data_IF_386066836582
#
_entry.id   IF_386066836582
#
_cell.length_a   1.000
_cell.length_b   1.000
_cell.length_c   1.000
_cell.angle_alpha   90.00
_cell.angle_beta   90.00
_cell.angle_gamma   90.00
#
_symmetry.space_group_name_H-M   'P 1'
#
loop_
_entity.id
_entity.type
_entity.pdbx_description
1 polymer ?
#
# COMPACT_ATOMS: atom_id res chain seq x y z
N UNK A 1 -7.26 4.89 11.51
CA UNK A 1 -7.76 4.24 12.71
C UNK A 1 -8.99 4.14 12.73
N UNK A 2 -9.91 3.24 12.45
CA UNK A 2 -11.10 2.81 13.03
C UNK A 2 -10.92 1.54 13.45
N UNK A 3 -9.72 1.42 15.20
CA UNK A 3 -10.57 0.23 15.94
C UNK A 3 -12.19 0.60 16.24
N UNK A 4 -12.66 0.57 15.57
CA UNK A 4 -14.66 0.72 16.08
C UNK A 4 -14.47 -0.56 16.70
N UNK A 5 -14.21 -0.30 18.30
CA UNK A 5 -14.58 -0.83 19.21
C UNK A 5 -15.62 -0.37 18.82
N UNK A 6 -16.89 -1.35 18.69
CA UNK A 6 -18.41 -1.88 18.63
C UNK A 6 -18.57 -2.04 19.92
N UNK A 7 -18.66 -1.02 20.65
CA UNK A 7 -19.67 -1.34 21.84
C UNK A 7 -20.42 -1.82 21.04
N UNK A 8 -21.54 -2.92 21.39
CA UNK A 8 -22.57 -3.26 21.48
C UNK A 8 -23.70 -2.48 22.39
N UNK A 9 -23.80 -1.05 21.51
CA UNK A 9 -24.89 0.03 21.96
C UNK A 9 -26.59 -0.96 21.65
N UNK A 10 -27.19 -1.23 22.65
CA UNK A 10 -29.00 -1.75 22.88
C UNK A 10 -28.80 -1.36 21.54
N UNK A 11 -29.73 -2.70 20.76
CA UNK A 11 -30.44 -2.64 19.11
C UNK A 11 -31.19 -1.22 19.49
N UNK A 12 -32.23 -1.07 20.33
CA UNK A 12 -32.96 0.28 21.07
C UNK A 12 -32.18 1.89 20.43
N UNK A 13 -30.95 1.63 20.45
CA UNK A 13 -30.58 3.15 21.09
C UNK A 13 -30.24 3.43 19.34
N UNK A 14 -29.50 2.56 19.09
CA UNK A 14 -29.30 2.83 17.12
C UNK A 14 -30.32 3.03 15.87
N UNK A 15 -31.23 2.13 16.62
CA UNK A 15 -32.65 2.44 15.76
C UNK A 15 -33.56 4.09 15.89
N UNK A 16 -32.88 4.68 17.43
CA UNK A 16 -33.44 6.18 17.65
C UNK A 16 -32.87 7.34 16.77
N UNK A 17 -31.51 7.19 16.56
CA UNK A 17 -30.56 7.86 15.55
C UNK A 17 -30.23 7.74 13.92
N UNK A 18 -32.02 6.86 13.82
CA UNK A 18 -31.94 6.41 12.26
C UNK A 18 -31.32 5.85 10.99
N UNK A 19 -30.34 4.85 12.08
CA UNK A 19 -28.96 4.31 12.06
C UNK A 19 -29.49 2.86 10.76
N UNK A 20 -29.51 3.07 9.29
CA UNK A 20 -30.13 2.51 8.59
C UNK A 20 -30.31 0.80 9.06
N UNK A 21 -31.47 -0.09 8.73
CA UNK A 21 -31.39 -1.67 8.71
C UNK A 21 -30.02 -2.12 8.62
N UNK A 22 -29.40 -1.44 7.72
CA UNK A 22 -27.85 -2.63 7.69
C UNK A 22 -27.17 -2.87 8.83
N UNK A 23 -27.32 -2.16 9.82
CA UNK A 23 -25.81 -1.91 11.09
C UNK A 23 -27.56 -2.75 12.04
N UNK A 24 -28.70 -2.49 12.02
CA UNK A 24 -29.36 -3.39 13.01
C UNK A 24 -29.69 -4.36 12.26
N UNK A 25 -29.67 -4.67 11.07
CA UNK A 25 -29.84 -6.71 10.92
C UNK A 25 -29.61 -7.14 12.23
N UNK A 26 -30.37 -8.15 12.70
CA UNK A 26 -29.79 -8.86 13.53
C UNK A 26 -28.24 -9.70 12.63
N UNK A 27 -27.16 -9.44 13.67
CA UNK A 27 -26.20 -10.22 13.04
C UNK A 27 -26.53 -12.07 13.35
N UNK A 28 -26.44 -12.60 11.93
CA UNK A 28 -27.65 -13.79 11.74
C UNK A 28 -26.74 -14.54 12.58
N UNK A 29 -27.59 -15.34 13.47
CA UNK A 29 -27.22 -16.16 14.22
C UNK A 29 -26.16 -17.50 14.12
N UNK A 30 -24.69 -16.70 13.30
CA UNK A 30 -23.65 -18.45 12.80
C UNK A 30 -23.39 -18.52 13.59
N UNK A 31 -24.35 -19.22 14.34
CA UNK A 31 -24.06 -20.19 15.89
C UNK A 31 -22.80 -21.25 15.08
N UNK A 32 -22.51 -21.55 14.14
CA UNK A 32 -20.80 -22.33 13.48
C UNK A 32 -21.21 -21.35 12.10
N UNK A 33 -20.02 -21.53 11.80
CA UNK A 33 -19.49 -20.97 10.23
C UNK A 33 -19.84 -22.32 9.66
N UNK A 34 -20.75 -22.72 8.48
CA UNK A 34 -20.87 -23.54 7.31
C UNK A 34 -19.87 -23.97 6.61
N UNK A 35 -18.89 -25.05 7.50
CA UNK A 35 -18.43 -25.74 6.94
C UNK A 35 -18.35 -27.48 6.11
N UNK A 36 -18.27 -27.16 4.98
CA UNK A 36 -18.54 -28.35 4.26
C UNK A 36 -17.23 -29.26 4.41
N UNK A 37 -17.85 -30.47 3.98
CA UNK A 37 -16.56 -31.30 4.26
C UNK A 37 -15.19 -30.97 3.98
N UNK A 38 -14.87 -30.72 3.18
CA UNK A 38 -13.27 -30.29 2.57
C UNK A 38 -12.72 -29.16 3.03
N UNK A 39 -13.65 -28.02 4.03
CA UNK A 39 -13.36 -27.47 5.26
C UNK A 39 -12.45 -27.74 6.55
N UNK A 40 -13.41 -29.40 6.76
CA UNK A 40 -13.26 -29.69 7.77
C UNK A 40 -12.38 -30.98 7.99
N UNK A 41 -11.70 -31.76 6.91
CA UNK A 41 -10.51 -32.12 6.59
C UNK A 41 -9.19 -31.19 6.45
N UNK A 42 -9.34 -30.36 5.92
CA UNK A 42 -8.30 -28.93 5.81
C UNK A 42 -7.99 -28.99 7.30
N UNK A 43 -8.48 -28.68 8.39
CA UNK A 43 -8.55 -27.93 9.21
C UNK A 43 -7.95 -29.15 9.93
N UNK A 44 -8.60 -30.35 10.08
CA UNK A 44 -7.93 -31.33 10.91
C UNK A 44 -6.42 -31.78 10.03
N UNK A 45 -5.77 -31.77 9.10
CA UNK A 45 -4.76 -31.81 8.62
C UNK A 45 -3.72 -31.20 8.93
N UNK A 46 -4.54 -29.59 8.79
CA UNK A 46 -3.78 -28.32 9.33
C UNK A 46 -3.04 -28.29 10.89
N UNK A 47 -3.93 -28.95 11.66
CA UNK A 47 -3.91 -28.82 13.28
C UNK A 47 -2.52 -30.19 13.59
N UNK A 48 -2.16 -31.09 12.79
CA UNK A 48 -1.10 -31.63 13.13
C UNK A 48 0.29 -31.07 12.53
N UNK A 49 0.14 -30.06 12.52
CA UNK A 49 1.23 -29.48 12.38
C UNK A 49 0.96 -27.78 13.16
N UNK A 50 -0.03 -26.87 13.40
CA UNK A 50 -0.24 -26.14 13.77
C UNK A 50 -1.33 -26.02 14.67
N UNK A 51 -0.80 -25.51 16.23
CA UNK A 51 -1.31 -25.42 17.11
C UNK A 51 -2.75 -24.65 17.39
N UNK A 52 -3.78 -25.59 17.83
CA UNK A 52 -4.93 -25.13 17.87
C UNK A 52 -5.46 -23.79 18.21
N UNK A 53 -4.90 -22.85 19.04
CA UNK A 53 -5.10 -21.40 19.63
C UNK A 53 -4.84 -20.68 18.58
N UNK A 54 -3.92 -21.07 17.37
CA UNK A 54 -3.77 -20.35 16.23
C UNK A 54 -4.46 -20.70 14.73
N UNK A 55 -5.29 -21.78 15.17
CA UNK A 55 -6.63 -21.60 14.19
C UNK A 55 -8.41 -21.61 14.22
N UNK A 56 -8.29 -20.39 13.69
CA UNK A 56 -10.08 -19.78 14.50
C UNK A 56 -10.63 -20.51 13.40
N UNK A 57 -12.31 -20.94 13.81
CA UNK A 57 -12.86 -21.05 13.32
C UNK A 57 -14.73 -21.04 13.93
N UNK A 58 -14.39 -20.19 15.19
CA UNK A 58 -15.58 -19.49 15.51
C UNK A 58 -15.77 -18.29 15.20
N UNK A 59 -17.04 -18.13 15.07
CA UNK A 59 -18.05 -17.34 14.96
C UNK A 59 -17.53 -15.81 14.67
N UNK A 60 -17.52 -15.68 16.09
CA UNK A 60 -16.64 -14.42 16.71
C UNK A 60 -15.31 -13.60 15.95
N UNK A 61 -14.88 -14.66 16.09
CA UNK A 61 -12.77 -14.40 15.98
C UNK A 61 -13.06 -14.15 14.45
N UNK A 62 -13.43 -15.34 13.08
CA UNK A 62 -13.74 -15.08 12.06
C UNK A 62 -14.82 -13.53 11.71
N UNK A 63 -15.53 -13.14 12.38
CA UNK A 63 -16.29 -12.14 11.79
C UNK A 63 -15.44 -10.70 12.26
N UNK A 64 -14.69 -11.01 13.42
CA UNK A 64 -13.50 -10.24 13.99
C UNK A 64 -12.35 -10.01 12.33
N UNK A 65 -12.19 -10.76 11.65
CA UNK A 65 -11.72 -10.45 10.64
C UNK A 65 -11.80 -10.49 9.23
N UNK A 66 -12.74 -10.38 9.48
CA UNK A 66 -13.67 -10.20 8.05
C UNK A 66 -13.51 -9.14 7.33
N UNK A 67 -12.83 -8.33 8.18
CA UNK A 67 -12.72 -6.40 7.75
C UNK A 67 -10.95 -6.25 7.52
N UNK A 68 -11.64 -5.33 6.55
CA UNK A 68 -10.02 -4.29 6.59
C UNK A 68 -10.25 -3.07 6.74
N UNK A 69 -9.07 -2.49 6.20
CA UNK A 69 -9.31 -0.83 6.65
C UNK A 69 -10.51 -0.06 5.33
N UNK A 70 -11.07 -0.88 4.69
CA UNK A 70 -12.17 -0.68 3.39
C UNK A 70 -13.56 -0.55 4.55
N UNK A 71 -14.02 -0.47 3.47
CA UNK A 71 -16.04 -1.16 3.33
C UNK A 71 -16.86 -2.23 3.27
N UNK A 72 -15.30 -2.80 2.86
CA UNK A 72 -15.65 -4.49 2.49
C UNK A 72 -15.76 -5.26 3.71
N UNK A 73 -16.65 -6.69 3.49
CA UNK A 73 -16.67 -7.29 4.21
C UNK A 73 -16.87 -8.57 3.61
N UNK A 74 -16.28 -9.65 3.87
CA UNK A 74 -15.89 -11.04 3.30
C UNK A 74 -15.65 -11.91 4.76
N UNK A 75 -16.73 -12.88 5.79
CA UNK A 75 -16.16 -13.55 6.57
C UNK A 75 -15.59 -14.80 6.36
N UNK A 76 -14.57 -15.19 6.78
CA UNK A 76 -13.53 -16.12 6.52
C UNK A 76 -14.56 -17.40 7.42
N UNK A 77 -14.21 -18.52 6.55
CA UNK A 77 -14.76 -19.22 7.47
C UNK A 77 -13.83 -20.16 8.58
N UNK A 78 -12.10 -19.89 7.74
CA UNK A 78 -11.43 -20.46 9.12
C UNK A 78 -9.92 -19.22 8.75
N UNK A 79 -9.95 -18.63 10.08
CA UNK A 79 -8.33 -17.96 10.18
C UNK A 79 -6.91 -18.77 10.53
N UNK A 80 -6.26 -18.23 10.36
CA UNK A 80 -4.70 -19.33 10.55
C UNK A 80 -3.64 -18.50 10.47
N UNK A 81 -2.87 -17.88 11.85
CA UNK A 81 -2.08 -17.60 11.96
C UNK A 81 -0.75 -18.20 11.87
N UNK A 82 0.24 -18.25 10.53
CA UNK A 82 0.90 -18.55 10.03
C UNK A 82 2.30 -18.43 11.01
N UNK A 83 3.21 -18.55 11.19
CA UNK A 83 4.44 -18.91 12.26
C UNK A 83 5.76 -18.44 11.05
N UNK A 84 5.85 -19.42 10.14
CA UNK A 84 7.03 -19.44 9.73
C UNK A 84 6.57 -19.88 7.94
N UNK A 85 7.79 -20.02 7.24
CA UNK A 85 7.63 -20.64 5.72
C UNK A 85 7.10 -21.94 5.55
N UNK A 86 7.92 -23.06 6.36
CA UNK A 86 7.68 -24.02 6.43
C UNK A 86 5.97 -24.44 6.69
N UNK A 87 4.91 -23.67 7.47
CA UNK A 87 3.53 -23.82 7.92
C UNK A 87 3.16 -23.29 6.44
N UNK A 88 3.09 -22.41 6.47
CA UNK A 88 2.79 -21.51 4.66
C UNK A 88 2.70 -22.63 3.70
N UNK A 89 4.03 -23.47 3.27
CA UNK A 89 4.25 -24.21 2.36
C UNK A 89 3.38 -25.32 2.24
N UNK A 90 3.55 -26.30 3.74
CA UNK A 90 2.71 -27.01 4.38
C UNK A 90 0.94 -26.73 3.87
N UNK A 91 0.39 -25.70 4.48
CA UNK A 91 -0.68 -24.89 4.11
C UNK A 91 -0.94 -24.81 3.04
N UNK A 92 0.05 -24.65 1.93
CA UNK A 92 -0.31 -24.09 0.29
C UNK A 92 -1.06 -25.77 -0.04
N UNK A 93 -0.14 -27.01 0.13
CA UNK A 93 -0.09 -27.79 -0.43
C UNK A 93 -1.68 -28.25 0.33
N UNK A 94 -1.58 -28.20 1.40
CA UNK A 94 -3.50 -29.20 1.92
C UNK A 94 -4.35 -28.27 1.15
N UNK A 95 -4.33 -26.80 1.30
CA UNK A 95 -5.18 -25.93 0.48
C UNK A 95 -5.34 -26.49 -1.50
N UNK A 96 -4.51 -27.26 -1.82
CA UNK A 96 -4.52 -27.62 -3.48
C UNK A 96 -5.11 -29.05 -2.84
N UNK A 97 -4.81 -29.81 -2.39
CA UNK A 97 -5.18 -30.84 -1.87
C UNK A 97 -6.63 -31.27 -1.78
N UNK A 98 -6.86 -29.95 -0.71
CA UNK A 98 -8.43 -29.95 -0.72
C UNK A 98 -9.19 -29.18 -1.29
N UNK A 99 -8.81 -28.35 -2.64
CA UNK A 99 -9.30 -27.45 -3.29
C UNK A 99 -10.04 -26.55 -2.45
N UNK A 100 -9.84 -25.77 -1.41
CA UNK A 100 -9.76 -24.51 -0.43
C UNK A 100 -8.95 -23.05 -1.07
N UNK A 101 -10.19 -22.50 -1.25
CA UNK A 101 -9.05 -21.46 -1.65
C UNK A 101 -8.54 -20.61 -0.53
N UNK A 102 -7.53 -20.03 -0.75
CA UNK A 102 -6.56 -18.50 0.68
C UNK A 102 -6.56 -17.85 0.19
N UNK A 103 -6.29 -16.57 1.27
CA UNK A 103 -6.14 -15.48 1.09
C UNK A 103 -4.98 -15.10 2.00
N UNK A 104 -3.71 -14.40 1.70
CA UNK A 104 -2.73 -14.08 2.47
C UNK A 104 -3.24 -12.29 3.05
N UNK A 105 -2.88 -12.43 4.34
CA UNK A 105 -3.36 -10.75 5.37
C UNK A 105 -2.28 -10.74 6.36
N UNK A 106 -1.59 -9.34 6.32
CA UNK A 106 -0.41 -9.16 6.63
C UNK A 106 -1.21 -8.10 8.09
N UNK A 107 -1.06 -6.59 7.74
CA UNK A 107 -1.64 -5.44 8.76
C UNK A 107 -3.30 -5.80 8.30
N UNK A 108 -3.58 -6.03 7.02
CA UNK A 108 -4.78 -5.74 6.83
C UNK A 108 -5.32 -4.19 6.46
N UNK A 109 -4.36 -3.08 6.09
CA UNK A 109 -4.94 -2.14 5.71
C UNK A 109 -4.91 -1.15 4.53
N UNK A 110 -5.53 -2.44 3.56
CA UNK A 110 -6.16 -2.25 2.32
C UNK A 110 -7.37 -1.39 2.64
N UNK A 111 -7.67 -0.56 1.42
CA UNK A 111 -9.24 0.16 1.42
C UNK A 111 -9.80 -0.52 0.45
N UNK A 112 -9.32 -1.58 -0.61
CA UNK A 112 -10.68 -1.90 -1.81
C UNK A 112 -10.50 -3.51 -1.35
N UNK A 113 -10.33 -4.22 -0.20
CA UNK A 113 -10.85 -6.04 0.63
C UNK A 113 -9.59 -6.70 0.11
N UNK A 114 -8.40 -6.56 -0.44
CA UNK A 114 -7.77 -7.14 -0.90
C UNK A 114 -7.14 -8.44 0.17
N UNK A 115 -7.27 -8.13 1.45
CA UNK A 115 -7.18 -8.42 2.61
C UNK A 115 -8.63 -9.32 3.70
N UNK A 116 -9.49 -9.38 2.72
CA UNK A 116 -10.41 -9.78 3.36
C UNK A 116 -10.88 -11.50 2.90
N UNK A 117 -11.66 -12.63 3.29
CA UNK A 117 -11.87 -13.95 2.33
C UNK A 117 -13.14 -14.73 2.56
N UNK A 118 -14.15 -14.99 1.91
CA UNK A 118 -15.30 -15.83 2.53
C UNK A 118 -14.09 -17.43 3.10
N UNK A 119 -13.03 -17.38 2.59
CA UNK A 119 -12.49 -18.89 2.76
C UNK A 119 -11.89 -19.21 4.06
N UNK A 120 -10.28 -19.65 3.47
CA UNK A 120 -9.33 -19.84 4.56
C UNK A 120 -8.02 -18.02 4.49
N UNK A 121 -8.39 -17.38 5.78
CA UNK A 121 -7.54 -16.23 5.87
C UNK A 121 -6.28 -16.66 6.13
N UNK A 122 -4.70 -16.60 5.92
CA UNK A 122 -3.56 -16.86 6.36
C UNK A 122 -3.47 -15.51 6.69
N UNK A 123 -2.76 -15.57 8.34
CA UNK A 123 -1.85 -14.22 8.68
C UNK A 123 -0.40 -14.22 8.62
N UNK A 124 0.03 -13.76 7.96
CA UNK A 124 1.89 -13.73 8.60
C UNK A 124 1.52 -12.02 9.06
N UNK A 125 1.89 -12.01 10.93
CA UNK A 125 2.49 -10.57 11.13
C UNK A 125 2.80 -10.95 12.53
N UNK A 126 2.78 -10.84 13.58
CA UNK A 126 3.56 -11.29 14.65
C UNK A 126 4.21 -12.86 14.30
N UNK A 127 5.29 -12.51 14.95
CA UNK A 127 6.65 -13.72 14.11
C UNK A 127 7.15 -13.48 12.53
N UNK A 128 6.16 -12.89 12.06
CA UNK A 128 7.55 -12.21 10.81
C UNK A 128 8.26 -10.92 10.88
N UNK A 129 9.10 -10.47 11.71
CA UNK A 129 9.16 -9.56 11.90
C UNK A 129 10.92 -9.23 11.93
N UNK A 130 11.41 -10.65 11.71
CA UNK A 130 12.90 -10.35 11.28
C UNK A 130 13.35 -9.69 9.93
N UNK A 131 14.45 -8.90 10.23
CA UNK A 131 15.45 -8.24 9.32
C UNK A 131 16.70 -8.77 9.38
N UNK A 132 17.48 -8.04 8.68
CA UNK A 132 19.08 -8.03 8.56
C UNK A 132 19.11 -6.87 7.68
N UNK A 133 20.60 -6.57 7.42
CA UNK A 133 21.19 -5.30 6.60
C UNK A 133 22.30 -6.08 6.30
N UNK A 134 22.83 -5.75 5.25
CA UNK A 134 24.30 -5.36 5.31
C UNK A 134 24.96 -4.15 5.62
N UNK A 135 26.69 -4.38 5.72
CA UNK A 135 27.49 -3.37 6.25
C UNK A 135 26.78 -1.64 6.52
N UNK A 136 26.51 -1.11 5.07
CA UNK A 136 26.75 0.00 4.99
C UNK A 136 24.93 0.47 4.95
N UNK A 137 23.80 -0.80 5.43
CA UNK A 137 22.45 -0.34 4.68
C UNK A 137 21.94 -0.33 3.69
N UNK A 138 22.82 -0.59 2.94
CA UNK A 138 22.07 0.09 1.05
C UNK A 138 21.44 -1.41 0.44
N UNK A 139 21.33 -2.32 1.42
CA UNK A 139 20.19 -3.17 1.34
C UNK A 139 19.66 -4.02 2.74
N UNK A 140 18.41 -4.25 2.79
CA UNK A 140 17.54 -4.56 3.84
C UNK A 140 17.05 -5.27 3.43
N UNK A 141 17.22 -6.60 4.18
CA UNK A 141 16.38 -8.01 3.66
C UNK A 141 14.99 -8.49 5.05
N UNK A 142 13.85 -8.57 4.98
CA UNK A 142 12.61 -7.96 5.58
C UNK A 142 11.39 -9.06 5.51
N UNK A 143 11.40 -9.50 6.76
CA UNK A 143 9.69 -10.61 6.39
C UNK A 143 9.13 -9.96 6.55
N UNK A 144 7.56 -10.64 5.91
CA UNK A 144 6.48 -9.43 5.75
C UNK A 144 5.62 -8.70 7.05
N UNK A 145 5.45 -9.55 7.68
CA UNK A 145 5.45 -8.36 9.18
C UNK A 145 5.80 -7.56 9.71
N UNK A 146 6.81 -6.92 9.23
CA UNK A 146 7.99 -6.09 9.64
C UNK A 146 6.78 -4.31 9.45
N UNK A 147 6.30 -3.68 10.24
CA UNK A 147 5.84 -2.47 10.14
C UNK A 147 7.04 -1.48 9.26
N UNK A 148 6.60 -0.62 8.04
CA UNK A 148 6.82 -0.02 7.79
C UNK A 148 7.85 1.45 7.90
N UNK A 149 7.08 1.83 8.99
CA UNK A 149 7.72 2.83 9.86
C UNK A 149 8.89 2.25 10.68
N UNK A 150 9.24 1.11 11.44
CA UNK A 150 10.34 0.61 12.05
C UNK A 150 11.42 0.01 10.73
N UNK A 151 11.01 0.12 9.55
CA UNK A 151 11.92 0.17 8.62
C UNK A 151 13.20 1.02 8.16
N UNK A 152 12.05 2.29 8.70
CA UNK A 152 12.61 3.65 8.50
C UNK A 152 13.71 4.04 10.14
N UNK A 153 13.37 3.59 11.14
CA UNK A 153 13.84 3.45 12.27
C UNK A 153 15.03 2.73 13.06
N UNK A 154 15.13 1.39 11.91
CA UNK A 154 16.21 0.63 11.56
C UNK A 154 17.34 1.04 11.10
N UNK A 155 16.73 1.90 9.84
CA UNK A 155 18.02 2.85 8.93
C UNK A 155 18.35 3.81 9.01
N UNK A 156 17.48 4.37 10.04
CA UNK A 156 18.16 5.93 10.28
C UNK A 156 19.21 6.00 11.16
N UNK A 157 20.19 5.23 11.72
CA UNK A 157 21.09 5.10 12.17
C UNK A 157 22.55 5.15 11.17
N UNK A 158 22.19 4.38 10.39
CA UNK A 158 22.79 4.03 8.48
C UNK A 158 22.67 5.40 7.76
N UNK A 159 21.71 6.60 8.06
CA UNK A 159 21.59 7.83 7.53
C UNK A 159 20.89 7.08 5.90
N UNK A 160 19.97 6.17 6.23
CA UNK A 160 19.44 5.36 5.00
C UNK A 160 17.46 5.56 5.50
N UNK A 161 17.03 5.49 4.49
CA UNK A 161 15.42 5.34 4.49
C UNK A 161 15.19 4.27 3.64
N UNK A 162 13.62 3.73 3.66
CA UNK A 162 12.80 2.92 3.39
C UNK A 162 12.31 3.84 2.09
N UNK A 163 12.73 3.13 0.19
CA UNK A 163 11.71 3.77 -0.20
C UNK A 163 10.30 4.12 -0.84
N UNK A 164 10.01 2.90 -0.36
CA UNK A 164 8.31 2.65 0.04
C UNK A 164 7.72 4.11 0.78
N UNK A 165 6.81 4.68 0.64
CA UNK A 165 6.20 5.92 1.88
C UNK A 165 4.59 6.15 2.07
N UNK A 166 3.81 4.43 2.07
CA UNK A 166 2.68 4.74 1.96
C UNK A 166 1.91 5.65 3.45
N UNK A 167 0.68 6.11 3.26
CA UNK A 167 0.15 7.01 4.05
C UNK A 167 -0.08 6.01 5.54
N UNK A 168 -0.35 4.88 5.65
CA UNK A 168 -0.39 3.84 6.21
C UNK A 168 0.86 3.30 6.87
N UNK A 169 1.96 4.18 6.24
CA UNK A 169 3.74 3.32 7.09
C UNK A 169 3.51 3.24 8.60
N UNK A 170 2.74 3.73 9.74
CA UNK A 170 2.87 3.54 10.63
C UNK A 170 2.32 2.77 11.13
N UNK A 171 1.83 1.96 10.41
CA UNK A 171 0.37 0.66 10.47
C UNK A 171 0.74 -0.54 9.65
N UNK A 172 1.33 -0.19 8.44
CA UNK A 172 1.19 -1.21 7.33
C UNK A 172 2.07 -2.11 7.52
N UNK A 173 2.49 -3.19 7.09
CA UNK A 173 3.46 -4.72 7.29
C UNK A 173 4.56 -4.16 5.56
N UNK A 174 5.42 -4.68 5.70
CA UNK A 174 6.08 -4.76 3.93
C UNK A 174 5.41 -6.05 3.54
N UNK A 175 4.81 -7.12 4.00
CA UNK A 175 4.33 -7.88 2.88
C UNK A 175 2.96 -7.32 1.77
N UNK A 176 2.24 -6.51 2.97
CA UNK A 176 1.23 -5.78 2.32
C UNK A 176 1.68 -4.64 1.61
N UNK A 177 3.25 -3.68 2.26
CA UNK A 177 3.57 -2.83 0.91
C UNK A 177 4.36 -3.21 -0.24
N UNK A 178 4.75 -4.50 -0.34
CA UNK A 178 5.45 -4.75 -1.46
C UNK A 178 4.46 -5.66 -2.28
N UNK A 179 3.27 -6.45 -1.67
CA UNK A 179 2.26 -7.38 -2.52
C UNK A 179 1.10 -6.21 -3.42
N UNK A 180 0.89 -5.19 -2.84
CA UNK A 180 -0.02 -3.99 -3.41
C UNK A 180 0.93 -2.83 -4.30
N UNK A 181 2.53 -2.53 -4.18
CA UNK A 181 3.57 -1.96 -4.76
C UNK A 181 2.52 -0.65 -4.10
N UNK A 182 3.06 -0.79 -3.09
CA UNK A 182 2.08 0.63 -2.26
C UNK A 182 3.43 2.02 -2.45
N UNK A 183 2.57 3.13 -2.79
CA UNK A 183 3.29 4.07 -3.25
C UNK A 183 3.08 5.61 -1.45
N UNK A 184 4.00 6.15 -2.13
CA UNK A 184 3.49 7.70 -0.96
C UNK A 184 3.92 8.65 -1.72
N UNK A 185 3.54 9.80 -0.89
CA UNK A 185 3.81 11.45 -1.41
C UNK A 185 5.68 11.35 -1.74
N UNK A 186 6.57 10.20 -1.50
CA UNK A 186 7.94 10.81 -2.01
C UNK A 186 8.18 10.15 -3.14
N UNK A 187 7.98 8.78 -2.73
CA UNK A 187 8.46 7.91 -3.26
C UNK A 187 8.27 7.96 -4.73
N UNK A 188 7.40 8.46 -5.54
CA UNK A 188 6.79 8.67 -6.71
C UNK A 188 6.81 7.73 -7.47
N UNK A 189 7.99 7.42 -8.80
CA UNK A 189 7.42 6.15 -9.90
C UNK A 189 9.34 5.69 -9.31
N UNK A 190 9.96 5.71 -8.64
CA UNK A 190 11.37 5.43 -9.10
C UNK A 190 11.79 4.99 -7.20
N UNK A 191 11.15 4.86 -6.58
CA UNK A 191 11.79 3.94 -5.13
C UNK A 191 10.22 3.58 -4.42
N UNK A 192 9.07 2.98 -5.17
CA UNK A 192 8.41 2.35 -4.90
C UNK A 192 8.74 1.04 -5.08
N UNK A 193 7.86 0.07 -4.76
CA UNK A 193 8.55 -1.22 -4.25
C UNK A 193 8.84 -2.13 -5.66
N UNK A 194 7.94 -2.19 -6.87
CA UNK A 194 8.76 -2.75 -7.79
C UNK A 194 10.33 -2.07 -7.91
N UNK A 195 10.67 -0.53 -7.58
CA UNK A 195 11.67 -0.23 -8.55
C UNK A 195 13.03 -0.12 -7.12
N UNK A 196 12.91 -0.90 -6.24
CA UNK A 196 13.44 -1.13 -4.91
C UNK A 196 13.71 -2.41 -4.62
N UNK A 197 12.63 -3.21 -5.13
CA UNK A 197 12.93 -5.25 -4.79
C UNK A 197 14.10 -5.55 -5.78
N UNK A 198 14.87 -6.15 -4.89
CA UNK A 198 15.98 -7.11 -5.54
C UNK A 198 16.09 -8.52 -5.39
N UNK A 199 15.05 -8.98 -4.58
CA UNK A 199 15.73 -10.55 -4.22
C UNK A 199 14.25 -10.59 -3.19
N UNK A 200 13.59 -12.07 -3.61
CA UNK A 200 12.51 -12.71 -2.26
C UNK A 200 12.91 -13.82 -2.27
N UNK A 201 11.75 -14.70 -0.98
CA UNK A 201 11.97 -15.63 -0.93
C UNK A 201 10.47 -16.12 -1.09
N UNK A 202 10.04 -17.02 -2.12
CA UNK A 202 8.87 -17.04 -2.91
C UNK A 202 7.95 -18.38 -2.72
N UNK A 203 7.11 -18.31 -1.86
CA UNK A 203 6.34 -19.89 -1.84
C UNK A 203 5.05 -19.96 -2.21
N UNK A 204 4.96 -20.83 -3.28
CA UNK A 204 4.39 -21.33 -4.92
C UNK A 204 3.23 -21.91 -4.07
N UNK A 205 2.04 -21.95 -4.84
CA UNK A 205 0.81 -22.66 -4.67
C UNK A 205 0.70 -24.56 -4.40
N UNK A 206 2.01 -24.81 -4.66
CA UNK A 206 2.73 -26.35 -4.72
C UNK A 206 3.00 -26.55 -3.49
N UNK A 207 3.09 -25.37 -2.77
CA UNK A 207 4.41 -25.08 -1.60
C UNK A 207 5.83 -25.16 -2.05
N UNK A 208 6.30 -25.25 -3.06
CA UNK A 208 7.85 -25.09 -3.33
C UNK A 208 8.00 -23.98 -2.82
N UNK A 209 9.36 -23.77 -2.40
CA UNK A 209 10.19 -22.41 -2.00
C UNK A 209 11.34 -22.41 -3.32
N UNK A 210 11.41 -20.92 -3.96
CA UNK A 210 12.02 -20.21 -4.58
C UNK A 210 12.81 -19.43 -3.89
N UNK A 211 14.19 -19.26 -3.62
CA UNK A 211 14.98 -17.93 -2.88
C UNK A 211 15.75 -17.49 -4.20
N UNK A 212 15.10 -16.72 -5.10
CA UNK A 212 15.72 -15.69 -6.00
C UNK A 212 16.84 -15.33 -5.96
N UNK A 213 17.93 -15.20 -4.24
CA UNK A 213 19.19 -14.77 -4.23
C UNK A 213 20.29 -16.24 -4.49
N UNK A 214 19.63 -17.21 -4.49
CA UNK A 214 20.07 -18.30 -4.36
C UNK A 214 20.52 -18.59 -5.86
N UNK A 215 21.79 -18.78 -5.88
CA UNK A 215 21.99 -19.54 -7.99
C UNK A 215 21.15 -21.19 -7.94
N UNK A 216 21.37 -21.46 -6.78
CA UNK A 216 20.78 -23.51 -6.21
C UNK A 216 20.14 -23.71 -6.92
N UNK A 217 19.21 -22.83 -5.81
CA UNK A 217 17.24 -22.55 -5.70
C UNK A 217 17.01 -22.12 -7.63
N UNK A 218 17.50 -21.16 -7.72
CA UNK A 218 17.12 -20.56 -9.30
C UNK A 218 17.16 -22.02 -10.21
N UNK A 219 18.12 -22.68 -10.22
CA UNK A 219 19.10 -23.70 -11.01
C UNK A 219 17.62 -24.97 -10.75
N UNK A 220 17.27 -25.08 -9.60
CA UNK A 220 16.49 -26.22 -9.31
C UNK A 220 15.22 -25.90 -9.79
N UNK A 221 14.96 -24.56 -9.60
CA UNK A 221 12.77 -24.11 -10.14
C UNK A 221 13.29 -24.19 -11.30
N UNK A 222 14.04 -23.97 -12.26
CA UNK A 222 14.11 -24.22 -14.13
C UNK A 222 13.86 -25.50 -14.38
N UNK A 223 14.52 -26.10 -13.75
CA UNK A 223 13.89 -27.82 -13.79
C UNK A 223 13.07 -28.43 -13.43
N UNK A 224 12.48 -27.65 -12.35
CA UNK A 224 11.42 -28.54 -11.46
C UNK A 224 9.71 -28.15 -12.08
N UNK A 225 10.03 -26.83 -12.28
CA UNK A 225 8.71 -25.84 -12.70
C UNK A 225 8.79 -25.46 -14.00
N UNK A 226 9.15 -26.03 -15.19
CA UNK A 226 9.48 -25.99 -16.10
C UNK A 226 8.82 -25.45 -17.02
N UNK A 227 7.59 -25.85 -16.94
CA UNK A 227 5.81 -25.27 -17.24
C UNK A 227 5.64 -23.73 -16.97
N UNK A 228 6.08 -23.48 -15.60
CA UNK A 228 5.88 -22.08 -15.69
C UNK A 228 6.82 -21.10 -15.94
N UNK A 229 7.71 -21.91 -16.15
CA UNK A 229 9.32 -21.11 -16.45
C UNK A 229 8.74 -21.16 -18.55
N UNK A 230 8.25 -21.96 -18.89
CA UNK A 230 8.17 -21.92 -20.69
C UNK A 230 6.95 -20.75 -20.52
N UNK A 231 6.03 -20.77 -19.39
CA UNK A 231 4.52 -20.25 -19.84
C UNK A 231 5.46 -18.46 -19.59
N UNK A 232 6.00 -18.29 -18.54
CA UNK A 232 6.44 -16.92 -18.88
C UNK A 232 7.27 -16.45 -19.61
N UNK A 233 7.76 -17.65 -20.57
CA UNK A 233 8.61 -16.78 -21.78
C UNK A 233 8.01 -16.89 -23.17
N UNK A 234 7.25 -17.68 -22.86
CA UNK A 234 6.41 -17.86 -24.31
C UNK A 234 5.35 -15.94 -24.11
N UNK A 235 4.97 -15.68 -22.77
CA UNK A 235 4.14 -14.45 -22.68
C UNK A 235 5.14 -12.94 -22.37
N UNK A 236 6.29 -13.22 -22.29
CA UNK A 236 7.90 -12.06 -22.69
C UNK A 236 7.45 -12.09 -23.82
N UNK A 237 7.76 -13.09 -24.98
CA UNK A 237 8.18 -12.63 -26.80
C UNK A 237 6.37 -13.21 -26.93
N UNK A 238 5.30 -13.09 -26.60
CA UNK A 238 4.23 -12.43 -27.35
C UNK A 238 4.27 -10.74 -26.88
N UNK A 239 4.14 -10.46 -25.89
CA UNK A 239 4.57 -9.24 -24.81
C UNK A 239 5.41 -8.03 -26.01
N UNK A 240 6.67 -8.86 -26.43
CA UNK A 240 7.06 -8.41 -26.94
C UNK A 240 7.47 -7.91 -28.13
N UNK A 241 6.20 -8.76 -28.96
CA UNK A 241 6.46 -9.02 -30.70
C UNK A 241 5.50 -7.91 -31.35
N UNK A 242 4.84 -7.46 -30.07
CA UNK A 242 3.86 -6.43 -29.99
C UNK A 242 4.28 -5.55 -29.87
N UNK A 243 4.42 -4.25 -30.80
CA UNK A 243 5.30 -2.86 -30.53
C UNK A 243 4.41 -1.82 -29.84
N UNK A 244 2.78 -2.17 -30.16
CA UNK A 244 1.67 -1.05 -29.70
C UNK A 244 1.60 -1.45 -28.13
N UNK A 245 1.71 -2.81 -28.21
CA UNK A 245 1.61 -3.46 -26.70
C UNK A 245 2.47 -2.75 -25.79
N UNK A 246 3.76 -2.74 -26.16
CA UNK A 246 4.98 -2.36 -25.82
C UNK A 246 5.48 -1.27 -25.47
N UNK A 247 5.08 -0.50 -26.18
CA UNK A 247 4.75 1.13 -25.90
C UNK A 247 3.71 1.66 -25.16
N UNK A 248 2.55 1.08 -25.38
CA UNK A 248 1.65 1.19 -24.48
C UNK A 248 1.44 1.27 -22.84
N UNK A 249 2.43 0.08 -22.65
CA UNK A 249 3.29 -0.40 -21.58
C UNK A 249 4.08 0.34 -20.67
N UNK A 250 5.12 1.50 -21.81
CA UNK A 250 5.91 1.85 -21.12
C UNK A 250 5.59 3.52 -21.04
N UNK A 251 4.16 3.62 -21.59
CA UNK A 251 3.44 5.08 -21.19
C UNK A 251 2.47 5.07 -19.73
N UNK A 252 1.96 3.70 -19.59
CA UNK A 252 1.42 3.48 -18.71
C UNK A 252 2.40 3.63 -17.47
N UNK A 253 3.30 2.74 -17.58
CA UNK A 253 4.15 2.60 -16.20
C UNK A 253 5.28 4.00 -16.31
N UNK A 254 4.97 4.87 -16.87
CA UNK A 254 5.71 6.67 -17.07
C UNK A 254 5.00 7.25 -15.70
N UNK A 255 3.67 6.99 -15.31
CA UNK A 255 3.21 7.34 -14.10
C UNK A 255 3.10 6.29 -13.43
N UNK A 256 2.49 6.98 -11.94
CA UNK A 256 1.89 6.24 -10.78
C UNK A 256 1.01 5.01 -11.68
N UNK A 257 1.24 3.89 -11.61
CA UNK A 257 0.28 2.60 -11.82
C UNK A 257 0.48 1.65 -10.60
N UNK A 258 -0.93 1.24 -9.86
CA UNK A 258 -1.12 0.51 -8.55
C UNK A 258 -2.15 -0.63 -8.59
N UNK A 259 -2.53 -0.59 -10.04
CA UNK A 259 -3.49 -1.22 -10.31
C UNK A 259 -3.30 -2.31 -11.23
N UNK A 260 -3.87 -3.72 -11.05
CA UNK A 260 -3.71 -4.97 -11.37
C UNK A 260 -2.38 -5.40 -11.56
N UNK A 261 -2.21 -6.75 -12.31
CA UNK A 261 -1.16 -7.16 -12.41
C UNK A 261 0.12 -6.32 -13.08
N UNK A 262 1.33 -6.14 -13.03
CA UNK A 262 2.76 -5.24 -13.27
C UNK A 262 2.59 -6.29 -14.64
N UNK A 263 2.62 -5.36 -15.60
CA UNK A 263 3.07 -5.99 -16.90
C UNK A 263 4.68 -5.26 -17.41
N UNK A 264 5.32 -4.27 -16.73
CA UNK A 264 6.41 -3.76 -17.12
C UNK A 264 7.59 -4.92 -16.60
N UNK A 265 7.98 -6.06 -16.34
CA UNK A 265 8.80 -6.84 -15.83
C UNK A 265 8.94 -7.53 -17.57
N UNK A 266 8.17 -8.26 -17.98
CA UNK A 266 7.88 -8.36 -19.34
C UNK A 266 8.66 -7.63 -20.27
N UNK A 267 8.71 -6.51 -20.56
CA UNK A 267 9.62 -5.62 -21.23
C UNK A 267 11.26 -5.23 -20.36
N UNK A 268 10.87 -5.44 -19.62
CA UNK A 268 12.23 -4.72 -18.72
C UNK A 268 13.26 -6.09 -18.85
N UNK A 269 13.26 -7.20 -17.88
CA UNK A 269 14.00 -8.65 -17.57
C UNK A 269 13.86 -9.44 -18.57
N UNK A 270 14.63 -10.32 -18.88
CA UNK A 270 15.34 -11.45 -19.71
C UNK A 270 14.95 -12.59 -19.02
N UNK A 271 15.54 -12.55 -18.18
CA UNK A 271 15.29 -13.80 -17.04
C UNK A 271 13.73 -14.29 -16.56
N UNK A 272 13.08 -15.17 -16.53
CA UNK A 272 11.82 -15.57 -16.13
C UNK A 272 11.70 -16.05 -14.71
N UNK A 273 13.14 -15.79 -14.02
CA UNK A 273 12.83 -16.09 -12.24
C UNK A 273 12.89 -14.17 -12.42
N UNK A 274 13.77 -13.35 -12.41
CA UNK A 274 13.82 -11.83 -12.67
C UNK A 274 11.77 -11.50 -13.11
N UNK A 275 11.45 -12.11 -14.05
CA UNK A 275 10.12 -11.41 -14.63
C UNK A 275 9.33 -11.97 -13.41
N UNK A 276 9.50 -13.18 -12.92
CA UNK A 276 8.37 -13.61 -11.69
C UNK A 276 8.64 -13.01 -10.57
N UNK A 277 9.98 -12.71 -10.14
CA UNK A 277 10.04 -11.85 -8.78
C UNK A 277 9.29 -10.53 -9.03
N UNK A 278 9.46 -9.91 -9.94
CA UNK A 278 8.51 -8.17 -10.02
C UNK A 278 7.68 -8.51 -10.68
N UNK A 279 6.35 -9.48 -11.14
CA UNK A 279 5.52 -9.77 -11.42
C UNK A 279 4.35 -10.31 -9.81
N UNK A 280 5.06 -9.97 -8.88
CA UNK A 280 4.49 -10.90 -7.16
C UNK A 280 4.05 -9.13 -6.86
N UNK A 281 5.34 -8.13 -7.43
CA UNK A 281 4.65 -6.74 -6.68
C UNK A 281 3.38 -6.52 -7.22
N UNK A 282 2.60 -5.75 -6.40
CA UNK A 282 1.11 -5.25 -7.22
C UNK A 282 0.43 -6.04 -7.32
N UNK A 283 0.63 -7.98 -6.86
CA UNK A 283 0.06 -9.29 -7.25
C UNK A 283 -1.38 -9.25 -6.12
N UNK A 284 -1.04 -8.48 -4.81
CA UNK A 284 -2.32 -8.82 -4.24
C UNK A 284 -1.99 -10.29 -2.92
N UNK A 285 -0.78 -10.91 -3.84
CA UNK A 285 -0.59 -12.36 -2.69
C UNK A 285 -1.87 -13.12 -3.52
N UNK A 286 -2.12 -12.96 -4.71
CA UNK A 286 -2.85 -13.70 -5.53
C UNK A 286 -1.66 -14.54 -6.37
N UNK A 287 -0.79 -14.30 -6.67
CA UNK A 287 0.74 -15.63 -7.19
C UNK A 287 1.24 -16.44 -6.78
N UNK A 288 1.62 -15.85 -5.42
CA UNK A 288 2.19 -16.71 -4.54
C UNK A 288 2.80 -15.97 -3.38
N UNK A 289 2.92 -16.70 -2.06
CA UNK A 289 3.10 -15.92 -0.59
C UNK A 289 5.10 -15.72 -0.71
N UNK A 290 4.82 -14.61 -0.05
CA UNK A 290 6.26 -13.74 0.01
C UNK A 290 6.93 -14.16 1.66
N UNK A 291 7.75 -14.66 1.87
CA UNK A 291 8.20 -15.12 2.91
C UNK A 291 9.48 -13.97 3.45
N UNK A 292 9.51 -13.64 2.10
CA UNK A 292 10.94 -12.48 2.74
C UNK A 292 11.24 -11.86 1.78
N UNK A 293 11.86 -10.11 1.45
CA UNK A 293 12.47 -9.67 -0.11
C UNK A 293 13.37 -8.67 1.02
N UNK A 294 14.05 -8.99 0.05
CA UNK A 294 15.67 -7.80 -0.03
C UNK A 294 15.14 -6.84 -0.94
N UNK A 295 15.36 -5.19 -0.49
CA UNK A 295 15.33 -4.76 -0.80
C UNK A 295 16.62 -3.64 -0.74
N UNK A 296 16.57 -2.91 -1.82
CA UNK A 296 17.75 -1.13 -2.25
C UNK A 296 16.98 -0.19 -0.83
N UNK A 297 17.59 0.69 -0.30
CA UNK A 297 17.50 1.48 0.15
C UNK A 297 18.34 2.92 0.09
N UNK A 298 17.32 3.49 0.49
CA UNK A 298 17.54 5.27 -0.48
C UNK A 298 18.44 6.22 0.75
N UNK A 299 19.61 6.93 0.58
CA UNK A 299 20.16 7.91 1.24
C UNK A 299 18.88 8.81 2.22
N UNK A 300 19.51 9.20 3.28
CA UNK A 300 18.41 10.31 4.09
C UNK A 300 18.87 11.69 4.05
N UNK A 301 18.53 11.96 3.49
CA UNK A 301 19.08 13.92 3.42
C UNK A 301 18.44 14.06 4.64
N UNK A 302 20.06 14.91 5.63
CA UNK A 302 19.56 15.30 6.63
C UNK A 302 18.51 16.43 6.60
N UNK A 303 19.03 17.46 6.05
CA UNK A 303 17.90 18.97 5.79
C UNK A 303 16.44 18.79 4.77
N UNK A 304 15.58 19.14 5.80
CA UNK A 304 14.55 19.73 4.88
C UNK A 304 13.86 20.92 5.06
N UNK A 305 13.51 21.49 4.22
CA UNK A 305 12.42 22.50 4.59
C UNK A 305 10.99 22.29 3.69
N UNK A 306 9.99 22.90 4.62
CA UNK A 306 8.17 22.41 4.24
C UNK A 306 7.43 23.79 4.77
N UNK A 307 6.65 24.25 3.71
CA UNK A 307 5.42 25.11 3.04
C UNK A 307 4.63 24.65 2.82
N UNK A 308 3.35 25.16 3.59
CA UNK A 308 1.65 25.15 3.13
C UNK A 308 1.32 26.16 2.28
N UNK A 309 1.66 26.08 1.06
CA UNK A 309 1.21 27.18 0.69
C UNK A 309 -0.29 27.24 0.38
N UNK A 310 -1.10 28.81 -0.05
CA UNK A 310 -2.50 28.67 0.30
C UNK A 310 -2.79 29.46 -0.92
N UNK A 311 -4.07 28.90 -1.87
CA UNK A 311 -4.55 29.50 -3.41
C UNK A 311 -5.97 29.80 -3.26
N UNK A 312 -6.46 30.59 -3.76
CA UNK A 312 -7.84 30.69 -3.77
C UNK A 312 -8.64 30.28 -4.89
N UNK A 313 -7.53 29.75 -5.58
CA UNK A 313 -8.08 28.77 -6.97
C UNK A 313 -7.28 27.34 -7.61
N UNK A 314 -8.02 26.24 -7.07
CA UNK A 314 -7.53 25.07 -7.56
C UNK A 314 -6.43 24.88 -8.68
N UNK A 315 -7.05 25.20 -10.03
CA UNK A 315 -6.98 25.01 -10.96
C UNK A 315 -4.86 25.74 -11.11
N UNK A 316 -5.06 27.25 -10.85
CA UNK A 316 -3.70 27.57 -9.75
C UNK A 316 -2.82 27.38 -9.08
N UNK A 317 -3.80 26.18 -8.31
CA UNK A 317 -2.59 25.62 -7.47
C UNK A 317 -1.73 24.44 -8.21
N UNK A 318 -2.38 23.83 -9.21
CA UNK A 318 -2.29 23.00 -9.92
C UNK A 318 -1.49 23.45 -10.89
N UNK A 319 -1.37 24.55 -11.52
CA UNK A 319 -0.64 25.41 -12.38
C UNK A 319 0.94 25.51 -11.49
N UNK A 320 0.50 26.19 -10.08
CA UNK A 320 1.70 26.45 -9.83
C UNK A 320 2.95 24.70 -9.42
N UNK A 321 2.16 23.54 -8.97
CA UNK A 321 2.25 22.19 -8.99
C UNK A 321 3.33 21.64 -10.19
N UNK A 322 2.66 21.91 -11.26
CA UNK A 322 3.54 21.65 -12.25
C UNK A 322 4.45 22.60 -13.16
N UNK A 323 4.55 23.99 -12.37
CA UNK A 323 5.79 25.09 -12.35
C UNK A 323 6.91 24.44 -12.45
N UNK A 324 6.81 23.50 -10.68
CA UNK A 324 7.68 23.02 -10.03
C UNK A 324 8.51 22.03 -10.40
N UNK A 325 7.51 21.14 -11.60
CA UNK A 325 8.34 20.21 -12.18
C UNK A 325 9.62 20.10 -12.38
N UNK A 326 10.49 19.77 -12.22
CA UNK A 326 12.12 19.89 -12.26
C UNK A 326 13.03 20.75 -11.56
N UNK A 327 12.51 20.85 -10.66
CA UNK A 327 12.94 21.63 -9.62
C UNK A 327 12.88 20.38 -7.95
N UNK A 328 13.86 21.12 -7.20
CA UNK A 328 14.21 19.29 -5.97
C UNK A 328 12.80 19.83 -5.35
N UNK A 329 11.76 19.45 -5.65
CA UNK A 329 10.34 19.22 -4.73
C UNK A 329 10.78 17.80 -4.69
N UNK A 330 10.43 17.20 -3.22
CA UNK A 330 10.63 15.64 -2.87
C UNK A 330 9.25 15.55 -2.52
N UNK A 331 8.16 16.11 -2.41
CA UNK A 331 6.85 16.08 -2.01
C UNK A 331 5.96 17.40 -2.25
N UNK A 332 4.79 17.41 -2.80
CA UNK A 332 4.02 18.56 -3.69
C UNK A 332 2.48 17.97 -3.15
N UNK A 333 1.41 18.08 -2.39
CA UNK A 333 0.55 17.38 -2.07
C UNK A 333 -0.62 18.59 -2.04
N UNK A 334 -1.55 18.70 -2.99
CA UNK A 334 -2.25 19.49 -3.08
C UNK A 334 -4.11 19.25 -2.77
N UNK A 335 -4.44 20.24 -1.30
CA UNK A 335 -5.29 19.58 -0.06
C UNK A 335 -6.66 21.10 -0.67
N UNK A 336 -7.77 20.36 -1.25
CA UNK A 336 -8.83 20.90 -2.21
C UNK A 336 -9.55 21.65 -0.56
N UNK A 337 -10.33 22.51 -0.84
CA UNK A 337 -11.11 23.17 0.18
C UNK A 337 -11.63 22.76 1.16
N UNK A 338 -12.24 21.31 0.39
CA UNK A 338 -13.21 20.67 1.33
C UNK A 338 -12.60 19.87 2.24
N UNK A 339 -11.40 19.07 1.92
CA UNK A 339 -10.19 18.33 3.19
C UNK A 339 -9.69 19.42 3.63
N UNK A 340 -9.31 20.59 3.64
CA UNK A 340 -9.19 21.68 4.69
C UNK A 340 -10.07 21.51 5.80
N UNK A 341 -11.53 21.99 5.18
CA UNK A 341 -12.42 22.45 5.46
C UNK A 341 -12.91 20.93 6.67
N UNK A 342 -12.67 20.10 6.22
CA UNK A 342 -12.99 18.63 7.31
C UNK A 342 -11.88 18.77 8.33
N UNK A 343 -10.57 18.85 9.04
CA UNK A 343 -9.60 19.06 9.42
C UNK A 343 -9.74 20.53 10.45
N UNK A 344 -10.87 21.64 9.90
CA UNK A 344 -10.87 22.91 10.95
C UNK A 344 -9.36 23.33 11.02
N UNK A 345 -9.16 23.85 9.85
CA UNK A 345 -7.65 24.69 9.59
C UNK A 345 -8.04 26.15 9.78
N UNK A 346 -8.79 26.30 10.21
CA UNK A 346 -9.01 27.72 10.68
C UNK A 346 -9.27 28.67 9.42
N UNK A 347 -8.81 30.14 9.61
CA UNK A 347 -9.36 30.87 8.82
C UNK A 347 -8.63 30.91 7.57
N UNK A 348 -8.81 29.38 7.19
CA UNK A 348 -8.23 29.24 5.41
C UNK A 348 -9.73 28.69 4.76
N UNK A 349 -11.32 28.79 5.22
CA UNK A 349 -12.12 28.26 4.45
C UNK A 349 -12.35 28.89 3.09
N UNK A 350 -12.04 28.14 2.17
CA UNK A 350 -12.57 28.51 0.79
C UNK A 350 -11.05 28.46 -0.30
N UNK A 351 -9.99 27.96 0.63
CA UNK A 351 -9.02 28.55 -0.06
C UNK A 351 -8.56 26.54 -0.52
N UNK A 352 -7.97 26.36 -1.31
CA UNK A 352 -6.69 25.12 -1.57
C UNK A 352 -5.17 25.49 -1.16
N UNK A 353 -4.92 24.51 -0.32
CA UNK A 353 -3.05 24.41 -0.28
C UNK A 353 -2.21 23.33 -0.86
N UNK A 354 -1.18 23.64 -1.48
CA UNK A 354 0.01 22.75 -1.74
C UNK A 354 1.11 22.78 -0.12
N UNK A 355 0.95 21.67 0.05
CA UNK A 355 2.32 21.07 1.07
C UNK A 355 3.41 20.45 0.44
N UNK A 356 3.88 21.54 0.04
CA UNK A 356 5.45 21.75 -0.46
C UNK A 356 6.57 21.18 0.28
N UNK A 357 7.43 20.07 0.03
CA UNK A 357 8.55 19.55 0.83
C UNK A 357 9.86 19.74 -0.09
N UNK A 358 11.12 20.44 -0.06
CA UNK A 358 12.25 20.15 -0.35
C UNK A 358 12.99 19.31 0.49
N UNK A 359 14.10 18.79 0.09
CA UNK A 359 15.29 18.33 1.19
C UNK A 359 16.76 18.07 0.04
N UNK A 360 17.79 18.15 0.82
CA UNK A 360 19.29 18.44 0.53
C UNK A 360 20.29 17.82 1.23
N UNK A 361 21.23 17.46 0.79
CA UNK A 361 22.73 17.35 1.68
C UNK A 361 22.88 18.35 2.62
N UNK A 362 22.85 19.20 2.42
CA UNK A 362 23.69 20.45 3.10
C UNK A 362 22.42 21.75 3.43
N UNK A 363 22.81 22.52 4.16
CA UNK A 363 21.90 24.09 4.36
C UNK A 363 21.90 24.78 3.11
N UNK A 364 23.52 24.70 2.64
CA UNK A 364 23.21 25.55 1.11
C UNK A 364 22.67 25.32 0.07
N UNK A 365 22.76 23.85 -0.34
CA UNK A 365 22.31 23.08 -1.32
C UNK A 365 20.25 23.43 -0.82
N UNK A 366 20.34 23.27 0.08
CA UNK A 366 18.38 23.51 0.97
C UNK A 366 17.98 24.65 0.51
N UNK A 367 19.10 25.85 1.15
CA UNK A 367 18.33 27.27 0.76
C UNK A 367 18.98 27.66 -1.09
N UNK A 368 19.40 26.58 -1.65
CA UNK A 368 19.22 27.32 -3.21
C UNK A 368 17.69 26.70 -3.81
N UNK A 369 17.35 25.57 -3.15
CA UNK A 369 16.77 24.70 -3.89
C UNK A 369 14.75 25.36 -3.12
N UNK A 370 15.02 26.12 -1.91
CA UNK A 370 14.17 26.89 -1.48
C UNK A 370 13.65 27.90 -2.41
N UNK A 371 15.36 28.69 -2.70
CA UNK A 371 15.04 30.32 -3.39
C UNK A 371 14.38 29.69 -4.90
N UNK A 372 14.52 28.48 -5.56
CA UNK A 372 14.14 28.18 -6.78
C UNK A 372 12.72 27.96 -6.82
N UNK A 373 12.20 27.23 -5.86
CA UNK A 373 10.70 26.93 -5.50
C UNK A 373 9.80 28.39 -5.16
N UNK A 374 10.71 29.34 -4.44
CA UNK A 374 9.95 30.71 -4.00
C UNK A 374 10.29 31.65 -5.37
N UNK A 375 11.25 31.88 -6.68
CA UNK A 375 11.42 32.50 -7.52
C UNK A 375 10.42 32.05 -8.71
N UNK A 376 10.11 30.52 -8.48
CA UNK A 376 8.83 29.83 -9.71
C UNK A 376 7.33 30.67 -9.15
N UNK A 377 7.22 30.54 -7.85
CA UNK A 377 5.95 30.64 -6.97
C UNK A 377 5.54 32.20 -6.87
N UNK A 378 6.58 32.94 -7.51
CA UNK A 378 6.33 34.42 -7.92
C UNK A 378 5.39 34.85 -9.28
N UNK A 379 5.09 34.16 -9.56
CA UNK A 379 4.33 34.02 -11.20
C UNK A 379 2.54 33.60 -10.71
N UNK A 380 2.65 33.35 -9.22
CA UNK A 380 1.43 32.74 -9.29
C UNK A 380 0.65 33.48 -8.27
N UNK A 381 -0.93 33.85 -7.52
CA UNK A 381 -1.46 34.27 -7.20
C UNK A 381 -1.81 33.55 -5.92
N UNK A 382 -0.86 33.95 -4.96
CA UNK A 382 -0.48 32.89 -3.77
C UNK A 382 -1.80 33.51 -2.77
N UNK A 383 -2.21 32.91 -1.81
CA UNK A 383 -2.72 33.80 -0.44
C UNK A 383 -2.15 33.90 0.81
N UNK A 384 -1.17 34.93 0.93
CA UNK A 384 -0.47 35.30 2.06
C UNK A 384 1.39 35.49 1.44
N UNK A 385 1.70 35.80 2.42
CA UNK A 385 3.31 35.57 2.05
C UNK A 385 4.03 33.66 2.46
N UNK A 386 4.55 32.97 0.95
CA UNK A 386 4.85 31.48 1.07
C UNK A 386 6.02 31.89 1.84
N UNK A 387 6.50 30.83 3.18
CA UNK A 387 7.64 30.93 3.99
C UNK A 387 7.62 29.13 4.19
N UNK A 388 9.26 28.78 3.98
CA UNK A 388 9.39 27.38 3.98
C UNK A 388 10.30 27.52 5.44
N UNK A 389 9.47 26.76 5.99
CA UNK A 389 10.41 26.48 8.01
C UNK A 389 11.25 24.95 7.72
N UNK A 390 12.02 25.23 8.35
CA UNK A 390 12.89 24.13 8.89
C UNK A 390 12.83 23.41 10.35
N UNK A 391 12.13 24.37 10.85
CA UNK A 391 11.40 23.77 12.45
C UNK A 391 10.58 22.34 12.50
N UNK A 392 11.23 21.55 12.47
CA UNK A 392 9.95 19.59 13.37
C UNK A 392 8.81 20.04 13.44
N UNK A 393 8.76 21.13 14.74
CA UNK A 393 8.21 21.26 15.14
C UNK A 393 6.94 21.88 14.81
N UNK A 394 7.09 22.57 13.94
CA UNK A 394 6.41 23.49 13.11
C UNK A 394 5.93 22.66 11.76
N UNK A 395 6.24 22.06 10.66
CA UNK A 395 6.52 21.50 9.67
C UNK A 395 5.55 20.09 9.84
N UNK A 396 5.88 19.66 11.00
CA UNK A 396 5.14 18.28 11.64
C UNK A 396 3.64 18.44 11.70
N UNK A 397 3.59 19.81 11.64
CA UNK A 397 1.92 20.41 12.15
C UNK A 397 1.35 20.47 10.71
N UNK A 398 1.97 20.42 9.39
CA UNK A 398 1.67 20.62 8.16
C UNK A 398 1.04 18.97 7.93
N UNK A 399 2.09 17.95 8.06
CA UNK A 399 1.47 16.80 7.69
C UNK A 399 0.74 15.98 9.26
N UNK A 400 0.79 16.49 10.11
CA UNK A 400 -0.54 16.13 10.51
C UNK A 400 -1.55 16.13 9.76
N UNK A 401 -2.47 17.49 9.80
CA UNK A 401 -3.13 18.18 9.06
C UNK A 401 -3.50 17.40 8.08
N UNK A 402 -2.57 16.75 6.86
CA UNK A 402 -2.91 16.03 5.78
C UNK A 402 -3.08 14.75 6.12
N UNK A 403 -2.44 13.70 6.99
CA UNK A 403 -2.74 12.56 7.78
C UNK A 403 -3.76 12.46 8.45
N UNK A 404 -4.43 13.72 8.65
CA UNK A 404 -5.90 13.75 9.74
C UNK A 404 -7.02 13.88 8.46
N UNK A 405 -6.86 14.25 7.20
CA UNK A 405 -8.23 14.32 6.45
C UNK A 405 -8.48 13.15 6.20
N UNK A 406 -8.40 12.16 5.61
CA UNK A 406 -9.23 10.67 5.62
C UNK A 406 -9.87 10.31 6.88
N UNK A 407 -8.97 10.36 8.08
CA UNK A 407 -9.89 9.59 9.30
C UNK A 407 -11.28 10.63 9.68
N UNK A 408 -11.12 11.71 9.45
CA UNK A 408 -12.25 13.06 9.43
C UNK A 408 -12.89 13.02 8.59
N UNK A 409 -12.89 12.88 7.63
CA UNK A 409 -14.09 12.96 6.26
C UNK A 409 -14.55 11.72 6.69
N UNK A 410 -14.50 10.65 6.97
CA UNK A 410 -14.59 8.99 7.56
C UNK A 410 -15.71 9.16 8.37
N UNK A 411 -14.79 9.79 9.30
CA UNK A 411 -15.72 10.69 10.99
C UNK A 411 -17.48 11.48 10.20
N UNK A 412 -16.91 12.43 10.07
CA UNK A 412 -18.04 13.17 9.42
C UNK A 412 -19.14 12.85 8.39
N UNK A 413 -19.12 12.12 7.79
CA UNK A 413 -19.62 11.43 6.64
C UNK A 413 -21.21 11.42 6.88
N UNK A 414 -22.49 11.56 6.35
CA UNK A 414 -23.45 11.28 6.54
C UNK A 414 -23.56 9.84 7.10
N UNK A 415 -24.60 9.28 7.94
CA UNK A 415 -25.02 8.11 8.21
C UNK A 415 -25.00 7.30 7.04
N UNK A 416 -24.51 5.85 6.72
CA UNK A 416 -25.32 5.19 5.74
C UNK A 416 -24.70 5.31 4.17
N UNK A 417 -24.08 6.67 4.67
CA UNK A 417 -22.84 6.52 3.23
C UNK A 417 -21.65 6.15 3.07
N UNK A 418 -20.75 5.53 2.36
CA UNK A 418 -19.10 5.50 1.99
C UNK A 418 -18.74 6.52 1.59
N UNK A 419 -17.23 6.14 1.99
CA UNK A 419 -16.02 7.02 1.17
C UNK A 419 -15.65 5.88 0.08
N UNK A 420 -15.87 6.24 -0.84
CA UNK A 420 -15.40 6.06 -2.00
C UNK A 420 -13.74 6.31 -2.02
N UNK A 421 -12.73 5.58 -2.36
CA UNK A 421 -11.24 6.45 -2.19
C UNK A 421 -10.41 5.37 -3.53
N UNK A 422 -10.51 5.83 -4.41
CA UNK A 422 -9.83 5.58 -5.95
C UNK A 422 -8.68 6.38 -6.45
N UNK A 423 -7.78 5.99 -6.34
CA UNK A 423 -6.60 7.12 -7.02
C UNK A 423 -6.57 6.74 -8.25
N UNK A 424 -6.48 8.22 -9.10
CA UNK A 424 -6.62 8.49 -10.21
C UNK A 424 -5.05 8.78 -10.79
N UNK A 425 -4.44 8.60 -11.67
CA UNK A 425 -3.38 9.04 -12.00
C UNK A 425 -3.21 9.70 -13.50
N UNK A 426 -2.70 10.99 -13.72
CA UNK A 426 -2.17 11.68 -14.84
C UNK A 426 -1.17 12.53 -15.02
N UNK A 427 -0.73 12.34 -16.06
CA UNK A 427 0.88 13.50 -16.15
C UNK A 427 0.29 14.70 -15.74
N UNK A 428 1.51 14.91 -15.14
CA UNK A 428 1.43 16.29 -14.07
C UNK A 428 1.12 17.43 -15.14
N UNK A 429 1.43 17.29 -16.09
CA UNK A 429 0.99 18.48 -17.59
C UNK A 429 -0.63 18.95 -17.25
N UNK A 430 -1.07 17.83 -17.33
CA UNK A 430 -2.79 17.21 -17.47
C UNK A 430 -3.32 17.96 -16.31
N UNK A 431 -2.17 17.79 -14.94
CA UNK A 431 -2.91 17.80 -13.52
C UNK A 431 -4.43 19.36 -13.20
N UNK A 432 -4.16 20.06 -13.88
CA UNK A 432 -5.25 21.50 -13.92
C UNK A 432 -6.48 21.41 -14.50
N UNK A 433 -6.08 20.80 -15.75
CA UNK A 433 -7.41 20.40 -16.45
C UNK A 433 -8.35 18.81 -15.71
N UNK A 434 -7.66 17.94 -15.33
CA UNK A 434 -8.15 16.45 -14.50
C UNK A 434 -8.86 17.19 -13.23
N UNK A 435 -8.50 18.10 -12.45
CA UNK A 435 -9.02 18.95 -11.30
C UNK A 435 -9.62 19.36 -11.25
N UNK A 436 -10.01 20.23 -12.29
CA UNK A 436 -10.83 20.90 -12.62
C UNK A 436 -12.35 19.94 -13.52
N UNK A 437 -12.14 19.07 -14.41
CA UNK A 437 -13.29 18.17 -14.59
C UNK A 437 -13.55 17.33 -13.77
N UNK A 438 -12.54 16.89 -13.37
CA UNK A 438 -13.18 15.73 -11.69
C UNK A 438 -14.03 16.66 -10.51
N UNK A 439 -13.59 17.88 -10.28
CA UNK A 439 -14.67 19.08 -9.73
C UNK A 439 -15.84 19.43 -10.44
N UNK A 440 -16.18 19.10 -11.15
CA UNK A 440 -16.84 19.83 -12.25
C UNK A 440 -17.97 18.54 -12.12
N UNK A 441 -17.45 17.21 -12.09
CA UNK A 441 -18.46 16.26 -12.48
C UNK A 441 -18.54 15.18 -10.99
N UNK A 442 -17.79 15.72 -9.80
CA UNK A 442 -18.37 16.02 -8.40
C UNK A 442 -19.64 16.57 -8.08
N UNK A 443 -19.56 17.42 -8.71
CA UNK A 443 -20.48 18.68 -8.28
C UNK A 443 -22.19 18.79 -9.22
N UNK A 444 -21.85 17.67 -9.77
CA UNK A 444 -23.57 17.03 -10.79
C UNK A 444 -24.11 16.10 -9.74
#
# INVERSE_FOLDING_TARGET
>A
MMSGTFRLYPTSLLCKFGISSYICAPIPQYTTVDMNNRYLQFRKDAAAFISNDRIYTDSLRCFAWGTDAGFYRLVPKMVIRAQDESEVSQLLQLASRHSVPVTFRAAGTSLSGQSVSDSVLIVAGKNWEAWSCNDDASQITLQPGVIGSKVNDILRPYGRKFGPDPASLKSCMVGGIVMNNASGMSCGTVSNSDRMLLNARIVFADGYVLDTADSDSRNHFLDTHKHIVDAIVALRDEVRSDATLVERIKVKYSIKNVTGLNLLPFITFDDPIDIILHLLVGSEGTLAFVSEVTMSTLPLEPFQANAMIYFRDMAEAARAVIAMKGLNVSAAEMLDKRSLASVNAGDIDGLTAVLTQTVAKNQHELAENVSAILDTLKRFDTYGDVRFTVDPREYQKYWAIRSGIFPTVGGMRKPGTTCLIEDVAFHVEDLADAVTDLSALLDR
#
